data_IF_172543489005
#
_entry.id   IF_172543489005
#
_cell.length_a   1.000
_cell.length_b   1.000
_cell.length_c   1.000
_cell.angle_alpha   90.00
_cell.angle_beta   90.00
_cell.angle_gamma   90.00
#
_symmetry.space_group_name_H-M   'P 1'
#
loop_
_entity.id
_entity.type
_entity.pdbx_description
1 polymer ?
#
# COMPACT_ATOMS: atom_id res chain seq x y z
N UNK A 1 -5.85 4.84 -22.88
CA UNK A 1 -6.49 5.05 -21.49
C UNK A 1 -6.49 4.03 -20.60
N UNK A 2 -6.15 2.46 -20.60
CA UNK A 2 -6.12 1.86 -19.57
C UNK A 2 -5.33 1.86 -18.45
N UNK A 3 -4.77 3.03 -19.08
CA UNK A 3 -4.04 3.31 -17.04
C UNK A 3 -4.27 4.56 -16.53
N UNK A 4 -5.24 5.35 -17.24
CA UNK A 4 -5.50 6.64 -16.52
C UNK A 4 -6.73 6.19 -15.65
N UNK A 5 -7.54 5.17 -15.29
CA UNK A 5 -8.37 5.78 -14.26
C UNK A 5 -7.63 4.48 -13.06
N UNK A 6 -8.16 5.38 -12.40
CA UNK A 6 -7.00 5.53 -10.59
C UNK A 6 -8.35 4.74 -9.57
N UNK A 7 -9.21 4.25 -10.00
CA UNK A 7 -10.11 3.07 -9.43
C UNK A 7 -10.85 4.09 -7.84
N UNK A 8 -10.88 4.89 -8.05
CA UNK A 8 -12.00 5.97 -7.18
C UNK A 8 -13.23 5.48 -7.00
N UNK A 9 -13.74 4.27 -7.56
CA UNK A 9 -14.92 3.94 -7.51
C UNK A 9 -16.62 4.92 -7.83
N UNK A 10 -15.81 5.88 -8.32
CA UNK A 10 -17.46 6.93 -8.53
C UNK A 10 -18.32 6.21 -9.81
N UNK A 11 -17.70 5.37 -10.94
CA UNK A 11 -18.38 4.74 -11.57
C UNK A 11 -19.59 3.26 -10.88
N UNK A 12 -19.12 3.24 -9.65
CA UNK A 12 -19.86 1.82 -9.31
C UNK A 12 -21.46 2.86 -9.10
N UNK A 13 -21.67 4.04 -8.57
CA UNK A 13 -23.03 4.19 -7.95
C UNK A 13 -23.62 4.67 -8.66
N UNK A 14 -22.96 4.83 -9.84
CA UNK A 14 -24.02 5.70 -11.05
C UNK A 14 -24.39 4.64 -12.13
N UNK A 15 -23.76 3.34 -11.71
CA UNK A 15 -24.35 2.46 -12.47
C UNK A 15 -25.12 1.67 -12.24
N UNK A 16 -26.51 0.79 -12.89
CA UNK A 16 -27.72 0.64 -12.59
C UNK A 16 -27.16 -0.58 -12.04
N UNK A 17 -25.90 -1.38 -12.54
CA UNK A 17 -25.58 -2.81 -12.18
C UNK A 17 -24.58 -2.88 -11.05
N UNK A 18 -24.13 -1.85 -10.91
CA UNK A 18 -23.46 -1.25 -9.68
C UNK A 18 -21.69 -2.37 -10.61
N UNK A 19 -21.59 -2.35 -11.65
CA UNK A 19 -20.54 -2.54 -12.37
C UNK A 19 -19.35 -1.84 -11.81
N UNK A 20 -18.13 -2.16 -11.56
CA UNK A 20 -16.43 -1.36 -11.58
C UNK A 20 -16.05 -1.26 -12.41
N UNK A 21 -15.97 -0.24 -13.13
CA UNK A 21 -15.22 -0.01 -14.17
C UNK A 21 -13.34 0.16 -13.73
N UNK A 22 -13.22 0.65 -12.71
CA UNK A 22 -11.81 0.27 -11.99
C UNK A 22 -11.56 -1.24 -11.94
N UNK A 23 -12.67 -2.56 -11.32
CA UNK A 23 -12.02 -3.36 -10.94
C UNK A 23 -11.92 -4.15 -12.90
N UNK A 24 -12.74 -3.86 -13.50
CA UNK A 24 -12.46 -4.14 -15.18
C UNK A 24 -11.11 -3.70 -15.81
N UNK A 25 -10.57 -2.69 -15.17
CA UNK A 25 -9.77 -2.23 -16.00
C UNK A 25 -8.38 -2.60 -15.09
N UNK A 26 -8.14 -2.58 -14.37
CA UNK A 26 -7.31 -3.88 -12.99
C UNK A 26 -6.85 -5.20 -14.16
N UNK A 27 -8.17 -5.70 -13.96
CA UNK A 27 -8.24 -7.24 -14.94
C UNK A 27 -7.14 -6.91 -16.40
N UNK A 28 -7.74 -5.89 -16.88
CA UNK A 28 -7.39 -5.73 -18.45
C UNK A 28 -5.62 -5.31 -18.02
N UNK A 29 -5.23 -4.64 -17.38
CA UNK A 29 -3.76 -4.51 -17.06
C UNK A 29 -3.19 -5.84 -16.74
N UNK A 30 -3.14 -6.41 -15.96
CA UNK A 30 -2.86 -7.64 -15.65
C UNK A 30 -3.18 -8.00 -17.13
N UNK A 31 -4.11 -8.93 -17.70
CA UNK A 31 -3.62 -9.27 -19.31
C UNK A 31 -3.07 -8.78 -19.93
N UNK A 32 -2.62 -7.27 -19.93
CA UNK A 32 -1.68 -6.61 -20.52
C UNK A 32 -0.41 -6.66 -20.43
N UNK A 33 0.14 -7.02 -19.38
CA UNK A 33 1.51 -7.59 -18.30
C UNK A 33 1.77 -8.70 -19.24
N UNK A 34 0.97 -9.79 -19.02
CA UNK A 34 0.59 -11.11 -19.70
C UNK A 34 0.83 -11.25 -20.80
N UNK A 35 0.10 -10.40 -21.68
CA UNK A 35 0.67 -10.83 -23.15
C UNK A 35 2.23 -9.77 -23.56
N UNK A 36 3.06 -9.41 -22.80
CA UNK A 36 3.80 -8.06 -22.98
C UNK A 36 3.26 -6.86 -23.72
N UNK A 37 2.34 -6.67 -23.79
CA UNK A 37 1.96 -5.06 -24.88
C UNK A 37 1.55 -4.02 -23.16
N UNK A 38 1.73 -4.11 -22.05
CA UNK A 38 1.78 -3.40 -21.16
C UNK A 38 3.05 -2.01 -21.75
N UNK A 39 2.60 -0.63 -21.34
CA UNK A 39 3.65 0.18 -21.28
C UNK A 39 5.40 0.22 -20.75
N UNK A 40 5.90 0.84 -21.32
CA UNK A 40 7.32 0.64 -21.02
C UNK A 40 7.88 0.90 -19.36
N UNK A 41 6.82 2.01 -19.25
CA UNK A 41 6.81 2.37 -17.77
C UNK A 41 6.53 1.29 -16.49
N UNK A 42 5.75 0.17 -16.75
CA UNK A 42 5.43 -1.20 -15.61
C UNK A 42 6.84 -1.33 -16.08
N UNK A 43 7.59 -2.01 -16.48
CA UNK A 43 8.58 -2.60 -16.59
C UNK A 43 9.72 -1.83 -16.17
N UNK A 44 9.97 -0.52 -15.97
CA UNK A 44 10.38 0.19 -15.30
C UNK A 44 9.78 0.63 -13.71
N UNK A 45 8.65 0.25 -13.12
CA UNK A 45 8.27 0.08 -12.22
C UNK A 45 8.38 -1.51 -11.67
N UNK A 46 8.48 -2.54 -11.96
CA UNK A 46 8.70 -3.85 -11.81
C UNK A 46 10.15 -4.47 -11.40
N UNK A 47 10.95 -3.08 -12.18
CA UNK A 47 12.74 -3.36 -11.93
C UNK A 47 13.13 -2.29 -10.61
N UNK A 48 12.45 -1.36 -10.36
CA UNK A 48 12.37 -0.21 -8.98
C UNK A 48 12.21 -1.28 -7.76
N UNK A 49 10.96 -1.95 -8.03
CA UNK A 49 10.17 -2.69 -6.90
C UNK A 49 11.33 -4.41 -6.90
N UNK A 50 12.03 -4.40 -7.70
CA UNK A 50 13.00 -6.16 -7.44
C UNK A 50 14.15 -5.06 -6.88
N UNK A 51 14.70 -4.27 -7.19
CA UNK A 51 15.42 -3.30 -6.68
C UNK A 51 15.81 -2.78 -5.26
N UNK A 52 14.67 -2.33 -4.76
CA UNK A 52 14.14 -1.46 -3.61
C UNK A 52 13.27 -1.70 -2.85
N UNK A 53 12.54 -2.70 -3.31
CA UNK A 53 10.65 -3.05 -2.67
C UNK A 53 9.95 -1.73 -2.63
N UNK A 54 10.33 -0.81 -3.43
CA UNK A 54 9.13 0.34 -3.33
C UNK A 54 9.60 1.27 -4.96
N UNK A 55 8.38 2.28 -5.36
CA UNK A 55 8.36 2.90 -6.62
C UNK A 55 9.76 4.02 -6.20
N UNK A 56 10.17 3.80 -4.81
CA UNK A 56 11.14 5.59 -4.60
C UNK A 56 12.42 4.15 -4.19
N UNK A 57 13.61 4.92 -5.18
CA UNK A 57 15.01 4.86 -4.37
C UNK A 57 15.58 4.99 -3.70
N UNK A 58 14.68 4.74 -2.47
CA UNK A 58 15.07 5.66 -0.94
C UNK A 58 14.94 4.61 0.07
N UNK A 59 15.57 4.81 0.94
CA UNK A 59 15.45 3.40 2.28
C UNK A 59 14.26 4.16 2.92
N UNK A 60 13.02 3.47 3.19
CA UNK A 60 11.56 4.03 4.02
C UNK A 60 11.60 3.98 5.04
N UNK A 61 12.75 2.58 5.33
CA UNK A 61 12.91 2.42 6.83
C UNK A 61 13.81 3.55 7.50
N UNK A 62 14.61 4.15 6.83
CA UNK A 62 15.36 5.27 7.46
C UNK A 62 14.44 6.22 7.88
N UNK A 63 13.81 7.04 6.85
CA UNK A 63 12.47 7.50 6.22
C UNK A 63 11.73 7.65 7.33
N UNK A 64 11.41 6.72 7.67
CA UNK A 64 10.26 6.31 9.16
C UNK A 64 10.67 6.64 9.98
N UNK A 65 11.97 6.90 10.42
CA UNK A 65 12.75 6.96 11.82
C UNK A 65 12.16 8.38 12.48
N UNK A 66 10.89 8.35 12.72
CA UNK A 66 10.67 9.86 13.47
C UNK A 66 9.39 9.03 14.47
N UNK A 67 9.66 8.02 15.48
CA UNK A 67 8.45 7.42 16.71
C UNK A 67 9.89 6.68 17.64
N UNK A 68 9.38 6.52 19.02
CA UNK A 68 9.96 5.86 19.74
C UNK A 68 9.72 4.39 19.56
N UNK A 69 10.54 3.53 19.95
CA UNK A 69 10.20 1.92 20.01
C UNK A 69 8.86 2.06 20.98
N UNK A 70 8.15 1.09 21.19
CA UNK A 70 7.11 0.56 22.01
C UNK A 70 6.46 -0.52 21.35
N UNK A 71 6.09 -1.24 22.52
CA UNK A 71 5.53 -2.63 22.39
C UNK A 71 4.45 -2.36 22.48
N UNK A 72 3.45 -2.75 22.35
CA UNK A 72 1.78 -2.68 22.62
C UNK A 72 0.72 -2.47 21.80
N UNK A 73 0.40 -3.27 20.94
CA UNK A 73 -1.08 -3.14 20.05
C UNK A 73 -1.40 -2.21 19.26
N UNK A 74 -1.32 -1.02 19.26
CA UNK A 74 -1.72 -0.49 17.58
C UNK A 74 -0.44 0.17 17.00
N UNK A 75 -0.23 -0.05 15.83
CA UNK A 75 0.90 0.45 15.02
C UNK A 75 0.37 1.28 13.68
N UNK A 76 1.35 2.68 13.78
CA UNK A 76 0.95 3.57 12.91
C UNK A 76 1.85 3.09 11.90
N UNK A 77 1.36 2.92 9.93
CA UNK A 77 1.51 2.82 8.87
C UNK A 77 1.93 4.24 8.35
N UNK A 78 2.88 4.85 8.12
CA UNK A 78 3.08 5.82 7.10
C UNK A 78 2.57 5.59 5.69
N UNK A 79 2.51 6.82 4.92
CA UNK A 79 2.55 6.22 3.80
C UNK A 79 3.57 6.45 2.70
N UNK A 80 3.91 5.81 1.93
CA UNK A 80 5.50 6.11 1.69
C UNK A 80 5.81 6.87 0.47
N UNK A 81 4.78 7.72 0.41
CA UNK A 81 4.84 8.97 -0.70
C UNK A 81 5.09 10.55 0.67
N UNK A 82 4.32 10.00 1.59
CA UNK A 82 4.36 11.22 2.76
C UNK A 82 5.99 10.96 3.37
N UNK A 83 6.27 9.63 3.24
CA UNK A 83 7.85 9.70 3.72
C UNK A 83 8.79 10.21 2.59
N UNK A 84 8.47 10.28 1.65
CA UNK A 84 9.22 10.73 0.88
C UNK A 84 9.32 11.73 0.27
N UNK A 85 8.14 12.37 0.19
CA UNK A 85 7.92 13.85 -0.14
C UNK A 85 7.49 15.17 0.34
N UNK A 86 6.76 14.41 1.40
CA UNK A 86 5.94 15.31 3.01
C UNK A 86 6.61 14.93 4.58
N UNK A 87 8.36 15.06 4.45
CA UNK A 87 9.48 14.66 5.58
C UNK A 87 8.37 14.46 6.83
N UNK A 88 7.58 15.94 6.81
CA UNK A 88 7.47 16.30 8.09
C UNK A 88 5.57 16.48 8.48
N UNK A 89 5.08 15.15 7.51
CA UNK A 89 3.91 15.15 7.77
C UNK A 89 3.47 13.91 8.76
N UNK A 90 4.29 12.57 8.75
CA UNK A 90 4.17 11.59 10.05
C UNK A 90 4.54 11.85 11.00
N UNK A 91 5.44 12.73 11.16
CA UNK A 91 5.80 13.07 12.53
C UNK A 91 5.22 14.12 13.07
N UNK A 92 4.35 14.70 12.34
CA UNK A 92 2.90 15.77 12.67
C UNK A 92 2.28 14.67 13.39
N UNK A 93 1.57 13.71 12.59
CA UNK A 93 0.32 12.46 12.65
C UNK A 93 1.15 12.31 13.89
N UNK A 94 1.87 11.42 14.11
CA UNK A 94 2.49 11.05 15.74
C UNK A 94 2.50 11.69 16.89
N UNK A 95 3.06 13.22 16.74
CA UNK A 95 2.40 14.21 17.76
C UNK A 95 1.03 14.31 18.07
N UNK A 96 0.07 13.97 16.97
CA UNK A 96 -0.99 14.11 17.42
C UNK A 96 -2.06 13.04 18.03
N UNK A 97 -1.32 11.77 17.69
CA UNK A 97 -1.81 10.70 18.15
C UNK A 97 -1.19 10.45 20.02
N UNK A 98 0.18 11.04 19.79
CA UNK A 98 0.85 11.26 21.46
C UNK A 98 -0.14 12.25 22.10
N UNK A 99 -1.16 12.95 21.73
CA UNK A 99 -2.14 13.09 22.05
C UNK A 99 -3.47 12.86 22.96
N UNK A 100 -3.87 11.72 21.98
CA UNK A 100 -4.94 11.03 22.32
C UNK A 100 -3.99 9.80 23.61
N UNK A 101 -4.81 9.36 24.14
CA UNK A 101 -4.81 8.06 25.34
C UNK A 101 -4.52 6.28 25.02
N UNK A 102 -4.61 7.11 23.91
CA UNK A 102 -4.22 5.08 22.89
C UNK A 102 -2.43 5.34 23.14
N UNK A 103 -1.95 4.35 23.27
CA UNK A 103 -0.69 3.66 22.86
C UNK A 103 -0.16 3.24 21.74
N UNK A 104 0.73 4.07 20.99
CA UNK A 104 0.98 4.05 19.73
C UNK A 104 2.24 4.34 18.96
N UNK A 105 2.40 3.52 18.43
CA UNK A 105 4.15 3.16 17.85
C UNK A 105 4.18 3.49 16.51
N UNK A 106 5.70 3.14 15.74
CA UNK A 106 5.70 3.24 14.37
C UNK A 106 5.81 2.03 13.70
N UNK A 107 4.71 1.63 12.91
CA UNK A 107 5.00 0.05 12.05
C UNK A 107 5.17 0.36 10.88
N UNK A 108 6.52 0.46 10.57
CA UNK A 108 6.82 0.27 8.90
C UNK A 108 6.83 -0.91 8.75
N UNK A 109 5.87 -1.42 7.97
CA UNK A 109 6.20 -2.60 7.21
C UNK A 109 7.73 -3.03 6.74
N UNK A 110 7.88 -4.60 7.03
CA UNK A 110 9.50 -4.93 5.96
C UNK A 110 8.66 -5.77 4.52
N UNK A 111 8.29 -5.53 3.18
CA UNK A 111 8.91 -4.35 3.06
C UNK A 111 8.76 -2.70 3.38
N UNK A 112 8.66 -1.56 3.43
CA UNK A 112 8.36 -0.14 3.30
C UNK A 112 7.18 0.36 2.41
N UNK A 113 6.48 -0.38 1.73
CA UNK A 113 5.56 0.02 0.65
C UNK A 113 4.50 -0.68 0.73
N UNK A 114 3.22 -0.73 1.10
CA UNK A 114 2.32 -1.71 0.87
C UNK A 114 2.05 -2.67 -0.31
N UNK A 115 3.38 -2.08 -1.54
CA UNK A 115 2.91 -2.56 -2.82
C UNK A 115 1.88 -2.11 -4.05
N UNK A 116 0.79 -1.19 -3.33
CA UNK A 116 -0.23 -0.63 -3.87
C UNK A 116 0.19 -0.34 -5.63
N UNK A 117 1.10 0.79 -6.10
CA UNK A 117 1.93 0.47 -7.55
C UNK A 117 1.72 -0.38 -8.23
N UNK A 118 2.31 -2.00 -7.94
CA UNK A 118 2.09 -3.13 -8.07
C UNK A 118 1.29 -3.61 -8.92
N UNK A 119 -0.03 -3.49 -7.70
CA UNK A 119 -1.57 -3.94 -8.47
C UNK A 119 -1.83 -3.11 -9.01
N UNK A 120 -1.73 -1.90 -9.14
CA UNK A 120 -2.31 -0.57 -9.80
C UNK A 120 -1.57 -0.73 -11.53
N UNK A 121 -0.41 -1.34 -11.74
CA UNK A 121 0.14 -1.84 -12.87
C UNK A 121 0.08 -2.56 -13.63
N UNK A 122 -0.62 -3.59 -12.77
CA UNK A 122 -1.33 -4.85 -13.22
C UNK A 122 -0.14 -5.85 -12.99
N UNK A 123 0.59 -5.69 -12.39
CA UNK A 123 1.91 -6.64 -12.08
C UNK A 123 1.56 -7.74 -10.78
N UNK A 124 0.25 -8.46 -10.96
CA UNK A 124 -0.46 -9.31 -10.13
C UNK A 124 0.99 -10.30 -9.46
N UNK A 125 1.49 -10.90 -9.71
CA UNK A 125 2.52 -11.77 -9.82
C UNK A 125 3.30 -11.54 -8.40
N UNK A 126 3.76 -10.29 -9.02
CA UNK A 126 4.70 -9.24 -7.81
C UNK A 126 4.41 -8.95 -6.85
N UNK A 127 2.88 -8.40 -6.78
CA UNK A 127 1.91 -7.34 -5.96
C UNK A 127 1.90 -8.72 -5.29
N UNK A 128 1.42 -9.82 -5.40
CA UNK A 128 1.06 -11.16 -4.59
C UNK A 128 2.09 -11.15 -3.63
N UNK A 129 3.31 -11.37 -3.65
CA UNK A 129 4.12 -11.89 -3.15
C UNK A 129 5.42 -10.24 -2.63
N UNK A 130 5.09 -9.43 -2.85
CA UNK A 130 5.49 -8.20 -1.94
C UNK A 130 4.31 -8.20 -0.75
N UNK A 131 2.48 -8.73 -1.16
CA UNK A 131 1.68 -8.71 -0.08
C UNK A 131 2.17 -9.51 0.97
N UNK A 132 2.28 -10.70 0.31
CA UNK A 132 3.24 -12.03 1.65
C UNK A 132 4.21 -10.99 2.52
N UNK A 133 5.27 -10.54 2.43
CA UNK A 133 6.32 -10.17 3.00
C UNK A 133 5.78 -9.03 3.94
N UNK A 134 4.90 -8.21 3.27
CA UNK A 134 4.24 -7.01 4.02
C UNK A 134 2.99 -7.61 5.20
N UNK A 135 2.41 -8.23 4.90
CA UNK A 135 1.78 -9.08 5.90
C UNK A 135 2.23 -9.67 6.84
N UNK A 136 3.40 -10.59 6.74
CA UNK A 136 4.33 -11.30 7.38
C UNK A 136 5.00 -9.91 8.37
N UNK A 137 5.64 -9.15 8.14
CA UNK A 137 6.22 -8.09 8.82
C UNK A 137 5.24 -7.46 10.21
N UNK A 138 3.94 -6.97 9.72
CA UNK A 138 2.89 -7.01 10.47
C UNK A 138 2.27 -7.63 11.68
N UNK A 139 2.57 -8.58 11.53
CA UNK A 139 2.12 -10.26 12.55
C UNK A 139 2.10 -9.89 13.94
N UNK A 140 2.99 -8.53 14.05
CA UNK A 140 3.06 -8.83 15.99
C UNK A 140 2.16 -7.59 16.32
N UNK A 141 1.46 -7.16 15.80
CA UNK A 141 0.78 -5.94 16.18
C UNK A 141 -0.68 -6.57 15.90
N UNK A 142 -1.89 -5.44 16.91
CA UNK A 142 -3.13 -6.39 17.05
C UNK A 142 -3.85 -5.34 16.15
N UNK A 143 -3.74 -4.14 16.09
CA UNK A 143 -4.12 -2.71 14.97
C UNK A 143 -3.35 -2.05 14.65
N UNK A 144 -3.59 -1.52 13.04
CA UNK A 144 -3.05 -0.50 12.57
C UNK A 144 -3.77 0.52 12.17
N UNK A 145 -3.11 1.29 12.41
CA UNK A 145 -3.79 3.02 11.99
C UNK A 145 -3.04 3.16 10.60
N UNK A 146 -3.99 3.17 9.56
CA UNK A 146 -2.84 3.28 8.19
C UNK A 146 -2.80 4.73 7.84
N UNK A 147 -2.05 6.05 7.77
CA UNK A 147 -2.10 7.08 7.39
C UNK A 147 -2.82 7.34 5.96
N UNK A 148 -1.97 6.30 4.58
CA UNK A 148 -2.48 6.73 3.31
C UNK A 148 -3.53 5.81 3.01
N UNK A 149 -4.73 6.79 2.08
CA UNK A 149 -6.10 6.06 1.90
C UNK A 149 -5.30 4.47 0.72
N UNK A 150 -4.24 4.83 -0.03
CA UNK A 150 -4.36 3.37 -1.12
C UNK A 150 -3.34 2.57 -0.28
N UNK A 151 -2.83 2.93 1.13
CA UNK A 151 -2.38 1.40 1.91
C UNK A 151 -3.50 1.33 2.89
N UNK A 152 -3.92 2.00 3.40
CA UNK A 152 -5.12 1.59 3.85
C UNK A 152 -6.67 0.17 3.44
N UNK A 153 -6.56 0.96 1.77
CA UNK A 153 -7.23 0.25 1.32
C UNK A 153 -6.43 -1.28 0.56
N UNK A 154 -5.28 -0.77 0.39
CA UNK A 154 -4.17 -2.54 -0.13
C UNK A 154 -4.34 -3.40 1.37
N UNK A 155 -4.15 -2.68 2.05
CA UNK A 155 -3.57 -3.61 3.12
C UNK A 155 -5.25 -3.99 3.90
N UNK A 156 -6.57 -3.25 4.33
CA UNK A 156 -8.04 -3.95 4.79
C UNK A 156 -8.39 -4.31 3.95
N UNK A 157 -8.13 -4.31 2.12
CA UNK A 157 -9.58 -4.46 1.59
C UNK A 157 -8.49 -5.95 0.53
N UNK A 158 -7.21 -4.86 -0.59
CA UNK A 158 -6.66 -5.74 -1.75
C UNK A 158 -6.62 -7.10 -1.22
N UNK A 159 -5.53 -6.86 -0.21
CA UNK A 159 -4.81 -8.08 0.28
C UNK A 159 -5.84 -9.23 0.02
N UNK A 160 -6.90 -9.28 0.72
CA UNK A 160 -8.04 -9.90 1.53
C UNK A 160 -9.10 -10.82 0.14
N UNK A 161 -8.84 -9.70 -0.69
CA UNK A 161 -9.54 -10.12 -2.48
C UNK A 161 -8.44 -11.14 -3.21
N UNK A 162 -7.33 -10.80 -2.88
CA UNK A 162 -5.94 -12.21 -3.63
C UNK A 162 -5.62 -13.02 -2.09
N UNK A 163 -6.58 -13.37 -1.25
CA UNK A 163 -6.44 -14.22 0.10
C UNK A 163 -4.95 -14.08 0.59
N UNK A 164 -4.66 -13.21 0.70
CA UNK A 164 -3.29 -12.54 1.23
C UNK A 164 -4.22 -12.03 2.88
N UNK A 165 -3.53 -12.43 3.99
CA UNK A 165 -4.31 -12.08 5.52
C UNK A 165 -3.59 -11.41 5.80
N UNK A 166 -3.99 -10.30 6.12
CA UNK A 166 -3.27 -9.25 7.25
C UNK A 166 -4.32 -9.40 8.84
N UNK A 167 -2.83 -9.90 9.87
CA UNK A 167 -3.33 -10.40 11.36
C UNK A 167 -4.27 -8.97 11.67
N UNK A 168 -3.44 -8.58 11.88
CA UNK A 168 -4.20 -6.90 12.25
C UNK A 168 -5.29 -6.32 12.21
N UNK A 169 -6.16 -6.21 12.87
CA UNK A 169 -6.88 -4.87 12.38
C UNK A 169 -6.32 -3.73 11.62
N UNK A 170 -6.85 -3.49 10.11
CA UNK A 170 -6.61 -1.95 9.68
C UNK A 170 -7.24 -1.37 9.61
#
# INVERSE_FOLDING_TARGET
MLYKCTDCEGTVPACRHRISVGGSLREARVDAVRKGVAPAEVEWLRARFAEHDSPYAVDLQRRAQSGRPREGCTGVVPACTSLVHQRGEFPRVMRLLDMSSEEVTTALPDPGCCGYPLDAAGLRDEFVAHAKRVAKSLEGYGRLAVQGAACAWTLGVRYRELGVRVKPEV
#
